data_IF_839305482977
#
_entry.id   IF_839305482977
#
_cell.length_a   1.000
_cell.length_b   1.000
_cell.length_c   1.000
_cell.angle_alpha   90.00
_cell.angle_beta   90.00
_cell.angle_gamma   90.00
#
_symmetry.space_group_name_H-M   'P 1'
#
loop_
_entity.id
_entity.type
_entity.pdbx_description
1 polymer ?
#
# COMPACT_ATOMS: atom_id res chain seq x y z
N UNK A 1 -3.15 -18.54 4.11
CA UNK A 1 -3.69 -17.90 3.26
C UNK A 1 -5.13 -18.11 3.33
N UNK A 2 -6.19 -16.97 3.25
CA UNK A 2 -7.87 -17.17 3.20
C UNK A 2 -8.62 -16.14 2.48
N UNK A 3 -9.64 -16.68 2.71
CA UNK A 3 -10.90 -15.56 1.63
C UNK A 3 -11.88 -15.31 2.22
N UNK A 4 -12.11 -13.69 1.74
CA UNK A 4 -12.98 -13.03 2.51
C UNK A 4 -14.65 -12.98 2.01
N UNK A 5 -15.21 -12.68 2.76
CA UNK A 5 -16.79 -13.01 2.19
C UNK A 5 -17.28 -12.44 0.72
N UNK A 6 -16.07 -11.74 0.05
CA UNK A 6 -16.45 -11.02 -1.24
C UNK A 6 -15.92 -11.94 -2.43
N UNK A 7 -15.14 -13.18 -1.88
CA UNK A 7 -14.42 -14.74 -2.19
C UNK A 7 -13.34 -14.45 -2.66
N UNK A 8 -12.26 -13.17 -2.41
CA UNK A 8 -11.00 -13.04 -2.50
C UNK A 8 -9.99 -13.51 -1.83
N UNK A 9 -8.89 -13.89 -2.32
CA UNK A 9 -7.99 -14.50 -1.54
C UNK A 9 -6.59 -13.23 -1.04
N UNK A 10 -6.49 -13.95 0.33
CA UNK A 10 -5.80 -12.63 1.02
C UNK A 10 -4.38 -13.77 1.89
N UNK A 11 -3.43 -13.26 1.65
CA UNK A 11 -2.03 -13.99 2.04
C UNK A 11 -1.41 -13.33 2.74
N UNK A 12 -0.96 -13.85 4.29
CA UNK A 12 -0.07 -13.27 4.76
C UNK A 12 0.92 -14.24 5.88
N UNK A 13 2.09 -13.39 6.21
CA UNK A 13 2.94 -14.28 7.04
C UNK A 13 3.11 -13.90 8.40
N UNK A 14 3.07 -14.99 9.22
CA UNK A 14 2.95 -14.74 10.66
C UNK A 14 4.49 -14.22 11.26
N UNK A 15 4.41 -13.20 11.19
CA UNK A 15 6.21 -12.24 11.69
C UNK A 15 6.18 -12.45 13.05
N UNK A 16 5.14 -12.22 13.74
CA UNK A 16 5.55 -12.34 15.39
C UNK A 16 4.48 -13.22 16.08
N UNK A 17 4.80 -13.77 17.17
CA UNK A 17 3.99 -14.00 18.08
C UNK A 17 4.08 -14.00 19.70
N UNK A 18 3.14 -13.70 20.37
CA UNK A 18 3.10 -13.59 21.95
C UNK A 18 2.61 -14.20 22.71
N UNK A 19 2.93 -14.79 23.65
CA UNK A 19 2.34 -16.13 24.45
C UNK A 19 2.04 -14.96 26.09
N UNK A 20 0.66 -15.05 26.24
CA UNK A 20 -0.02 -14.65 27.58
C UNK A 20 -0.64 -15.85 28.35
N UNK A 21 -0.04 -16.02 29.99
CA UNK A 21 -0.21 -16.90 30.30
C UNK A 21 -1.12 -16.17 31.28
N UNK A 22 -2.19 -16.80 31.74
CA UNK A 22 -3.14 -16.35 32.36
C UNK A 22 -3.99 -17.51 33.50
N UNK A 23 -4.45 -16.84 34.35
CA UNK A 23 -5.20 -18.31 35.40
C UNK A 23 -6.47 -18.99 34.55
N UNK A 24 -7.01 -18.25 33.51
CA UNK A 24 -7.77 -19.04 32.53
C UNK A 24 -7.29 -19.80 31.35
N UNK A 25 -5.69 -19.96 31.43
CA UNK A 25 -5.42 -20.79 30.04
C UNK A 25 -4.13 -19.46 29.50
N UNK A 26 -3.86 -20.22 28.31
CA UNK A 26 -2.48 -19.78 27.47
C UNK A 26 -3.31 -18.96 26.42
N UNK A 27 -3.16 -17.81 26.01
CA UNK A 27 -3.63 -16.78 24.77
C UNK A 27 -2.36 -16.77 23.92
N UNK A 28 -2.42 -17.15 22.69
CA UNK A 28 -1.63 -16.80 22.07
C UNK A 28 -2.12 -15.55 20.49
N UNK A 29 -1.04 -14.89 20.42
CA UNK A 29 -1.58 -13.61 19.89
C UNK A 29 -0.49 -13.94 18.78
N UNK A 30 -1.12 -13.61 17.48
CA UNK A 30 -0.27 -13.97 16.05
C UNK A 30 -0.40 -12.43 15.41
N UNK A 31 1.12 -11.88 14.90
CA UNK A 31 0.92 -10.74 13.89
C UNK A 31 1.51 -11.52 13.09
N UNK A 32 0.10 -11.08 11.59
CA UNK A 32 0.02 -11.29 10.25
C UNK A 32 0.54 -10.18 9.22
N UNK A 33 1.26 -9.69 8.80
CA UNK A 33 1.18 -8.69 8.22
C UNK A 33 0.79 -9.06 7.18
N UNK A 34 0.64 -8.81 5.90
CA UNK A 34 0.26 -8.87 4.40
C UNK A 34 1.53 -9.48 3.56
N UNK A 35 1.48 -10.55 2.95
CA UNK A 35 2.87 -10.79 2.67
C UNK A 35 3.15 -9.94 1.26
N UNK A 36 2.49 -9.08 0.43
CA UNK A 36 3.00 -8.01 -0.16
C UNK A 36 3.55 -6.95 0.75
N UNK A 37 3.65 -6.56 2.21
CA UNK A 37 4.41 -5.86 2.88
C UNK A 37 5.74 -6.47 3.18
N UNK A 38 5.44 -7.05 3.76
CA UNK A 38 6.83 -8.12 4.19
C UNK A 38 7.86 -8.63 2.67
N UNK A 39 7.30 -8.86 1.69
CA UNK A 39 8.25 -9.15 0.59
C UNK A 39 8.51 -7.68 0.37
N UNK A 40 7.68 -6.72 -0.43
CA UNK A 40 8.40 -5.49 -1.01
C UNK A 40 8.71 -4.57 -0.21
N UNK A 41 9.55 -4.75 1.10
CA UNK A 41 9.75 -4.23 2.03
C UNK A 41 11.82 -4.69 1.74
N UNK A 42 11.33 -6.15 1.53
CA UNK A 42 12.80 -6.15 1.37
C UNK A 42 13.49 -6.77 -0.09
N UNK A 43 12.54 -5.67 -0.81
CA UNK A 43 13.46 -6.43 -2.08
C UNK A 43 13.86 -4.64 -1.78
N UNK A 44 14.86 -4.73 -2.84
CA UNK A 44 15.75 -3.12 -3.12
C UNK A 44 16.00 -2.61 -4.42
N UNK A 45 15.66 -1.56 -3.92
CA UNK A 45 15.55 -0.45 -5.58
C UNK A 45 17.27 0.53 -5.70
N UNK A 46 17.76 -0.06 -6.27
CA UNK A 46 19.44 1.04 -6.21
C UNK A 46 19.07 2.16 -7.01
N UNK A 47 18.77 2.17 -8.51
CA UNK A 47 18.29 3.37 -8.88
C UNK A 47 17.32 3.26 -10.10
N UNK A 48 16.29 3.97 -10.24
CA UNK A 48 15.25 3.24 -11.37
C UNK A 48 14.72 4.90 -11.18
N UNK A 49 14.41 5.39 -12.61
CA UNK A 49 13.64 6.76 -13.16
C UNK A 49 12.76 6.52 -13.94
N UNK A 50 11.80 5.91 -13.76
CA UNK A 50 10.64 6.26 -14.61
C UNK A 50 10.62 7.83 -14.56
N UNK A 51 10.59 8.06 -16.27
CA UNK A 51 10.26 10.04 -16.67
C UNK A 51 9.23 9.46 -18.08
N UNK A 52 8.18 10.39 -17.49
CA UNK A 52 7.31 10.35 -18.75
C UNK A 52 6.40 9.11 -19.17
N UNK A 53 5.85 8.21 -17.87
CA UNK A 53 5.81 6.87 -18.27
C UNK A 53 4.29 7.01 -17.49
N UNK A 54 3.58 5.78 -18.12
CA UNK A 54 2.22 5.63 -17.33
C UNK A 54 2.33 4.98 -16.20
N UNK A 55 1.17 4.79 -15.38
CA UNK A 55 1.39 4.14 -14.00
C UNK A 55 1.46 2.71 -13.93
N UNK A 56 1.52 1.86 -15.04
CA UNK A 56 1.70 0.65 -15.51
C UNK A 56 3.18 0.71 -15.30
N UNK A 57 3.82 1.20 -16.16
CA UNK A 57 4.98 1.14 -16.33
C UNK A 57 6.14 1.69 -15.22
N UNK A 58 5.73 2.48 -14.72
CA UNK A 58 6.25 2.95 -13.35
C UNK A 58 6.17 1.63 -12.14
N UNK A 59 4.90 1.34 -12.29
CA UNK A 59 4.81 0.02 -11.69
C UNK A 59 5.66 -1.37 -11.43
N UNK A 60 5.79 -1.88 -12.91
CA UNK A 60 6.28 -2.22 -13.53
C UNK A 60 7.90 -2.59 -12.75
N UNK A 61 8.48 -0.93 -13.03
CA UNK A 61 10.00 -0.71 -12.90
C UNK A 61 9.98 -0.60 -11.12
N UNK A 62 9.07 -0.78 -10.43
CA UNK A 62 9.27 -0.52 -8.73
C UNK A 62 9.18 -2.09 -8.42
N UNK A 63 8.29 -2.79 -9.26
CA UNK A 63 8.31 -4.73 -9.16
C UNK A 63 9.30 -5.48 -9.88
N UNK A 64 10.16 -4.30 -10.54
CA UNK A 64 10.94 -5.10 -11.60
C UNK A 64 12.39 -6.15 -10.89
N UNK A 65 12.80 -6.51 -9.50
CA UNK A 65 13.21 -7.09 -8.62
C UNK A 65 12.22 -7.87 -7.69
N UNK A 66 11.21 -8.14 -7.83
CA UNK A 66 10.13 -8.78 -7.18
C UNK A 66 9.85 -9.74 -7.40
N UNK A 67 8.52 -11.07 -7.11
CA UNK A 67 8.00 -11.63 -7.31
C UNK A 67 6.65 -11.53 -7.56
N UNK A 68 6.28 -9.93 -7.60
CA UNK A 68 4.96 -9.55 -7.55
C UNK A 68 4.83 -8.86 -9.13
N UNK A 69 3.75 -8.85 -9.43
CA UNK A 69 3.74 -8.84 -11.06
C UNK A 69 2.72 -6.71 -10.75
N UNK A 70 2.75 -6.41 -11.80
CA UNK A 70 2.02 -5.78 -12.24
C UNK A 70 0.07 -6.15 -12.64
N UNK A 71 -1.10 -5.82 -11.72
CA UNK A 71 -1.76 -6.59 -12.43
C UNK A 71 -2.85 -5.30 -13.19
N UNK A 72 -4.18 -5.10 -12.57
CA UNK A 72 -5.09 -4.14 -13.37
C UNK A 72 -4.58 -3.09 -13.18
N UNK A 73 -4.06 -1.64 -13.73
CA UNK A 73 -4.20 -0.60 -13.55
C UNK A 73 -4.77 0.69 -14.20
N UNK A 74 -5.54 1.36 -13.78
CA UNK A 74 -6.13 2.81 -14.69
C UNK A 74 -5.38 3.32 -15.32
N UNK A 75 -6.00 3.61 -16.37
CA UNK A 75 -5.13 5.06 -17.32
C UNK A 75 -5.43 6.40 -16.28
N UNK A 76 -4.53 6.51 -15.50
CA UNK A 76 -4.24 7.72 -14.88
C UNK A 76 -2.94 8.94 -16.20
N UNK A 77 -3.04 9.04 -16.81
CA UNK A 77 -1.91 9.63 -17.46
C UNK A 77 -0.52 9.20 -17.50
N UNK A 78 0.53 10.49 -17.85
CA UNK A 78 2.06 10.20 -17.72
C UNK A 78 2.56 11.02 -16.39
N UNK A 79 3.36 10.74 -15.59
CA UNK A 79 4.08 11.25 -14.92
C UNK A 79 5.70 10.57 -14.69
N UNK A 80 6.17 10.71 -13.77
CA UNK A 80 7.58 10.77 -13.63
C UNK A 80 7.95 11.01 -12.43
N UNK A 81 8.54 9.66 -11.51
CA UNK A 81 9.64 9.88 -10.37
C UNK A 81 10.77 9.10 -10.37
N UNK A 82 11.07 8.87 -8.64
CA UNK A 82 12.89 8.46 -8.84
C UNK A 82 12.76 7.67 -7.37
N UNK A 83 12.83 6.40 -8.06
CA UNK A 83 13.74 5.15 -7.18
C UNK A 83 14.65 5.19 -6.33
N UNK A 84 15.01 6.17 -5.51
CA UNK A 84 16.83 5.56 -5.59
C UNK A 84 17.07 5.41 -3.90
N UNK A 85 17.67 4.33 -4.11
CA UNK A 85 18.19 3.61 -2.94
C UNK A 85 16.92 3.01 -1.53
N UNK A 86 15.94 2.42 -2.18
CA UNK A 86 14.70 2.62 -1.47
C UNK A 86 14.34 0.91 -1.87
N UNK A 87 12.96 0.62 -1.46
CA UNK A 87 12.19 -0.69 -1.43
C UNK A 87 11.42 -0.35 -2.37
N UNK A 88 10.62 -1.99 -2.69
CA UNK A 88 10.14 -1.81 -3.61
C UNK A 88 8.70 -1.45 -3.01
N UNK A 89 8.05 -1.42 -1.68
CA UNK A 89 7.56 -1.24 -1.02
C UNK A 89 7.13 0.20 -1.48
N UNK A 90 7.88 1.36 -0.79
CA UNK A 90 7.95 2.51 -0.79
C UNK A 90 7.26 2.98 -2.27
N UNK A 91 8.82 2.16 -3.02
CA UNK A 91 8.59 2.77 -4.56
C UNK A 91 6.92 2.54 -5.00
N UNK A 92 6.03 1.91 -4.90
CA UNK A 92 4.88 1.12 -4.96
C UNK A 92 3.99 2.63 -4.41
N UNK A 93 3.67 2.91 -3.18
CA UNK A 93 3.23 4.29 -2.82
C UNK A 93 3.71 5.42 -3.42
N UNK A 94 5.39 5.17 -3.72
CA UNK A 94 5.75 6.50 -4.31
C UNK A 94 4.59 7.08 -5.96
N UNK A 95 4.74 6.03 -6.67
CA UNK A 95 4.04 5.76 -7.64
C UNK A 95 2.12 6.06 -7.78
N UNK A 96 1.58 5.62 -6.28
CA UNK A 96 0.49 5.62 -5.99
C UNK A 96 -0.24 7.30 -5.67
N UNK A 97 0.98 7.84 -4.70
CA UNK A 97 1.14 9.31 -4.96
C UNK A 97 1.03 10.42 -5.68
N UNK A 98 2.39 9.47 -6.42
CA UNK A 98 2.25 10.58 -7.84
C UNK A 98 1.20 10.36 -9.09
N UNK A 99 0.81 9.03 -9.20
CA UNK A 99 -0.36 9.35 -10.47
C UNK A 99 -1.51 9.77 -9.56
N UNK A 100 -1.71 9.86 -8.33
CA UNK A 100 -3.05 10.10 -8.17
C UNK A 100 -4.31 8.64 -7.74
N UNK A 101 -3.63 7.39 -7.19
CA UNK A 101 -4.36 5.87 -7.91
C UNK A 101 -4.31 5.90 -6.34
N UNK A 102 -5.12 4.77 -6.12
CA UNK A 102 -5.28 3.93 -4.66
C UNK A 102 -4.83 2.48 -5.25
N UNK A 103 -3.70 1.76 -4.52
CA UNK A 103 -3.30 0.24 -4.47
C UNK A 103 -4.32 -0.61 -3.97
N UNK A 104 -4.57 -2.14 -4.51
CA UNK A 104 -4.61 -2.84 -4.27
C UNK A 104 -3.99 -4.24 -4.64
N UNK A 105 -3.69 -5.00 -3.70
CA UNK A 105 -2.86 -6.16 -3.73
C UNK A 105 -4.16 -7.88 -4.28
N UNK A 106 -3.95 -8.25 -5.29
CA UNK A 106 -4.32 -9.54 -5.93
C UNK A 106 -3.61 -10.71 -5.61
N UNK A 107 -4.30 -11.41 -4.98
CA UNK A 107 -3.56 -13.36 -4.60
C UNK A 107 -4.34 -13.92 -5.93
N UNK A 108 -3.80 -15.08 -6.22
CA UNK A 108 -4.49 -15.96 -7.46
C UNK A 108 -3.72 -17.10 -6.80
N UNK A 109 -5.27 -17.79 -6.73
CA UNK A 109 -4.92 -19.55 -6.37
C UNK A 109 -5.24 -20.58 -7.06
N UNK A 110 -4.35 -21.71 -7.19
CA UNK A 110 -4.97 -22.70 -8.01
C UNK A 110 -4.90 -23.97 -6.83
N UNK A 111 -6.07 -24.74 -6.53
CA UNK A 111 -5.87 -25.31 -5.90
C UNK A 111 -5.42 -25.06 -4.22
N UNK A 112 -4.31 -25.90 -4.28
CA UNK A 112 -3.36 -25.18 -2.85
C UNK A 112 -2.30 -24.47 -2.73
N UNK A 113 -1.98 -24.08 -4.30
CA UNK A 113 -1.20 -23.17 -4.44
C UNK A 113 -1.23 -21.73 -4.90
N UNK A 114 -0.17 -20.95 -4.58
CA UNK A 114 -0.35 -19.25 -5.17
C UNK A 114 0.10 -19.21 -6.26
N UNK A 115 -0.40 -19.23 -7.67
CA UNK A 115 -0.47 -18.52 -9.02
C UNK A 115 0.31 -17.54 -8.98
N UNK A 116 -0.52 -16.58 -8.68
CA UNK A 116 0.29 -15.36 -8.96
C UNK A 116 0.02 -14.24 -8.23
N UNK A 117 0.77 -13.09 -7.50
CA UNK A 117 0.73 -12.28 -6.65
C UNK A 117 0.56 -10.49 -7.83
N UNK A 118 -0.02 -10.11 -7.80
CA UNK A 118 -0.61 -8.75 -8.23
C UNK A 118 -0.32 -7.63 -7.31
N UNK A 119 0.32 -6.14 -7.97
CA UNK A 119 -0.47 -5.14 -7.52
C UNK A 119 -1.06 -4.70 -8.97
N UNK A 120 -2.01 -3.83 -8.22
CA UNK A 120 -3.22 -3.40 -9.07
C UNK A 120 -3.16 -1.72 -8.42
N UNK A 121 -3.60 -0.55 -9.58
CA UNK A 121 -4.20 0.33 -9.30
C UNK A 121 -4.94 1.00 -9.85
N UNK A 122 -6.04 1.78 -8.85
CA UNK A 122 -7.15 2.09 -9.63
C UNK A 122 -7.73 3.54 -9.31
N UNK A 123 -8.42 4.12 -9.80
CA UNK A 123 -8.37 5.76 -9.66
C UNK A 123 -9.12 6.13 -8.08
N UNK A 124 -10.12 4.61 -7.81
CA UNK A 124 -10.61 5.08 -6.31
C UNK A 124 -10.81 3.38 -6.06
N UNK A 125 -10.75 2.72 -5.29
CA UNK A 125 -10.86 1.17 -4.76
C UNK A 125 -12.07 1.42 -3.56
N UNK A 126 -13.10 1.12 -4.31
CA UNK A 126 -14.24 0.96 -3.43
C UNK A 126 -15.41 1.77 -4.39
N UNK A 127 -16.40 2.01 -3.60
CA UNK A 127 -17.43 2.49 -4.07
C UNK A 127 -18.27 3.34 -3.10
N UNK A 128 -18.57 4.65 -3.62
CA UNK A 128 -19.44 5.51 -2.50
C UNK A 128 -21.07 4.95 -2.38
N UNK A 129 -21.14 3.63 -1.64
CA UNK A 129 -22.33 3.76 -1.79
C UNK A 129 -23.71 4.92 -1.36
N UNK A 130 -22.80 6.29 -0.89
CA UNK A 130 -24.05 6.74 -0.17
C UNK A 130 -24.24 6.68 1.30
N UNK A 131 -23.10 5.94 1.88
CA UNK A 131 -23.77 5.60 3.33
C UNK A 131 -22.90 6.86 3.90
N UNK A 132 -23.65 7.25 4.87
CA UNK A 132 -23.91 8.08 6.10
C UNK A 132 -23.71 7.71 7.35
N UNK A 133 -22.63 7.85 8.11
CA UNK A 133 -22.67 8.13 9.54
C UNK A 133 -23.23 9.21 10.13
N UNK A 134 -23.64 9.05 11.04
CA UNK A 134 -24.71 10.16 11.73
C UNK A 134 -24.15 9.82 13.29
N UNK A 135 -23.64 10.86 14.01
CA UNK A 135 -23.34 10.68 15.24
C UNK A 135 -24.82 10.64 16.22
N UNK A 136 -24.54 9.74 17.12
CA UNK A 136 -25.60 9.15 18.12
C UNK A 136 -26.65 8.02 17.46
N UNK A 137 -26.47 7.77 16.18
CA UNK A 137 -27.12 6.81 15.42
C UNK A 137 -25.79 5.69 14.65
N UNK A 138 -25.03 5.98 14.35
CA UNK A 138 -24.33 5.19 13.26
C UNK A 138 -22.86 5.04 14.23
N UNK A 139 -22.27 6.47 14.89
CA UNK A 139 -20.92 6.70 15.62
C UNK A 139 -21.43 7.01 17.11
N UNK A 140 -20.58 6.09 18.03
CA UNK A 140 -20.23 6.18 19.24
C UNK A 140 -19.49 7.25 19.89
N UNK A 141 -18.32 7.96 18.90
CA UNK A 141 -17.57 8.62 19.25
C UNK A 141 -16.55 8.75 18.04
N UNK A 142 -16.80 10.80 17.82
CA UNK A 142 -15.27 11.06 17.06
C UNK A 142 -14.52 12.09 17.48
N UNK A 143 -13.38 11.29 17.60
CA UNK A 143 -12.11 12.63 18.22
C UNK A 143 -11.56 13.01 16.21
N UNK A 144 -11.39 14.59 17.00
CA UNK A 144 -10.63 15.04 16.19
C UNK A 144 -9.48 15.65 16.33
N UNK A 145 -7.93 15.27 16.04
CA UNK A 145 -7.01 15.67 15.96
C UNK A 145 -6.87 16.91 14.96
N UNK A 146 -6.18 17.84 15.98
CA UNK A 146 -5.71 18.92 14.91
C UNK A 146 -4.18 19.26 15.45
N UNK A 147 -3.14 18.88 13.92
CA UNK A 147 -1.69 19.08 14.42
C UNK A 147 -1.21 20.88 13.24
N UNK A 148 -1.07 21.54 14.41
CA UNK A 148 -0.61 22.95 13.70
C UNK A 148 0.92 23.01 13.85
N UNK A 149 1.50 22.07 13.59
CA UNK A 149 3.32 22.42 13.86
C UNK A 149 4.12 22.65 12.90
N UNK A 150 3.07 22.25 11.78
CA UNK A 150 3.55 22.82 10.23
C UNK A 150 3.35 23.93 9.88
N UNK A 151 2.36 24.52 10.32
CA UNK A 151 1.53 26.21 9.96
C UNK A 151 2.63 27.02 10.05
N UNK A 152 2.76 27.17 9.25
CA UNK A 152 3.74 28.97 8.85
C UNK A 152 3.00 30.06 8.16
N UNK A 153 3.27 30.98 9.11
CA UNK A 153 2.18 32.08 8.40
C UNK A 153 3.83 33.03 6.93
N UNK A 154 4.66 32.52 7.04
CA UNK A 154 5.18 33.12 5.68
C UNK A 154 6.73 31.85 5.24
N UNK A 155 6.40 31.93 4.33
CA UNK A 155 7.83 30.80 3.60
C UNK A 155 8.66 31.39 2.69
N UNK A 156 9.66 30.97 2.83
CA UNK A 156 10.91 31.53 1.93
C UNK A 156 11.39 30.25 1.36
N UNK A 157 11.21 30.17 0.06
CA UNK A 157 12.04 29.58 -0.94
C UNK A 157 13.43 29.30 -1.37
N UNK A 158 14.12 28.89 -1.45
CA UNK A 158 15.43 28.67 -2.09
C UNK A 158 15.49 27.88 -2.92
N UNK A 159 15.76 28.25 -4.49
CA UNK A 159 16.01 27.77 -5.51
C UNK A 159 17.76 26.92 -5.24
N UNK A 160 17.58 25.84 -6.02
CA UNK A 160 19.12 25.58 -6.07
C UNK A 160 19.94 26.58 -7.03
N UNK A 161 20.69 26.78 -6.61
CA UNK A 161 21.96 27.96 -7.73
C UNK A 161 22.45 26.65 -8.40
N UNK A 162 22.29 27.40 -9.99
CA UNK A 162 22.73 27.02 -11.25
C UNK A 162 24.37 27.13 -10.87
N UNK A 163 25.49 26.25 -10.81
CA UNK A 163 26.86 26.42 -11.06
C UNK A 163 27.16 26.43 -12.36
#
# INVERSE_FOLDING_TARGET
MWRDLKGRWHENIVDGVEEERASAGILYTYYCPTSAQIELLGDYLEDKRPYDVSAYAALASALSSSRWQVGTVADLGQAGTNFYHTNAWAAIHDVADTWGGELSFEIQVSGTKVTARRVCMANQVGEDNGKRFTYAKDLVSVKRSVDEGNVCTALYGYGKSLQ
#
